data_IF_034681863122
#
_entry.id   IF_034681863122
#
_cell.length_a   1.000
_cell.length_b   1.000
_cell.length_c   1.000
_cell.angle_alpha   90.00
_cell.angle_beta   90.00
_cell.angle_gamma   90.00
#
_symmetry.space_group_name_H-M   'P 1'
#
loop_
_entity.id
_entity.type
_entity.pdbx_description
1 polymer ?
#
# COMPACT_ATOMS: atom_id res chain seq x y z
N UNK A 1 4.78 -24.93 -36.96
CA UNK A 1 4.04 -25.15 -35.80
C UNK A 1 4.59 -24.21 -34.39
N UNK A 2 4.41 -22.61 -34.41
CA UNK A 2 4.68 -22.16 -32.65
C UNK A 2 3.95 -23.29 -31.51
N UNK A 3 4.24 -23.85 -31.23
CA UNK A 3 3.99 -24.46 -29.54
C UNK A 3 3.88 -23.13 -28.62
N UNK A 4 2.43 -22.99 -28.26
CA UNK A 4 2.29 -21.71 -27.65
C UNK A 4 2.53 -22.93 -25.76
N UNK A 5 3.46 -22.47 -24.71
CA UNK A 5 3.53 -23.18 -23.82
C UNK A 5 2.63 -21.55 -23.49
N UNK A 6 1.57 -22.22 -22.05
CA UNK A 6 1.28 -20.31 -21.59
C UNK A 6 2.79 -19.96 -21.02
N UNK A 7 2.71 -18.70 -21.23
CA UNK A 7 3.82 -17.75 -20.60
C UNK A 7 3.71 -18.31 -18.33
N UNK A 8 4.69 -18.90 -18.03
CA UNK A 8 4.63 -19.63 -16.73
C UNK A 8 4.26 -18.65 -15.67
N UNK A 9 4.56 -17.27 -15.79
CA UNK A 9 3.81 -16.13 -14.85
C UNK A 9 3.27 -14.94 -15.28
N UNK A 10 1.97 -15.34 -15.71
CA UNK A 10 1.28 -14.32 -15.91
C UNK A 10 0.96 -13.54 -14.83
N UNK A 11 0.71 -12.19 -14.99
CA UNK A 11 0.71 -10.84 -13.69
C UNK A 11 -0.80 -11.59 -13.21
N UNK A 12 -1.33 -12.26 -13.82
CA UNK A 12 -2.84 -13.00 -12.82
C UNK A 12 -2.41 -14.14 -11.86
N UNK A 13 -1.55 -15.01 -12.59
CA UNK A 13 -1.05 -16.45 -11.97
C UNK A 13 -0.19 -15.62 -10.38
N UNK A 14 0.40 -14.92 -11.06
CA UNK A 14 1.93 -14.28 -9.93
C UNK A 14 0.94 -13.81 -8.50
N UNK A 15 -0.32 -13.09 -9.02
CA UNK A 15 -1.42 -12.69 -8.21
C UNK A 15 -1.81 -13.61 -7.05
N UNK A 16 -2.78 -14.43 -8.21
CA UNK A 16 -3.02 -15.36 -7.20
C UNK A 16 -2.47 -16.12 -6.08
N UNK A 17 -1.16 -16.53 -6.72
CA UNK A 17 0.00 -17.47 -5.86
C UNK A 17 1.00 -16.17 -4.64
N UNK A 18 0.43 -15.68 -4.85
CA UNK A 18 0.74 -14.46 -3.65
C UNK A 18 -0.11 -13.99 -2.77
N UNK A 19 -1.41 -14.08 -3.00
CA UNK A 19 -2.19 -13.86 -2.16
C UNK A 19 -2.77 -14.90 -1.22
N UNK A 20 -2.48 -16.34 -1.57
CA UNK A 20 -2.31 -17.25 -1.46
C UNK A 20 -1.75 -17.20 -0.03
N UNK A 21 -0.13 -17.16 -0.69
CA UNK A 21 1.12 -16.44 0.46
C UNK A 21 0.66 -15.11 1.45
N UNK A 22 0.68 -14.80 1.02
CA UNK A 22 -0.29 -13.36 2.21
C UNK A 22 -0.75 -14.12 3.07
N UNK A 23 -2.05 -14.53 2.54
CA UNK A 23 -3.04 -15.11 3.30
C UNK A 23 -2.48 -16.39 4.93
N UNK A 24 -1.60 -17.20 4.34
CA UNK A 24 -0.59 -18.33 4.93
C UNK A 24 -0.53 -17.14 6.18
N UNK A 25 0.97 -16.75 5.51
CA UNK A 25 1.46 -15.38 6.13
C UNK A 25 1.32 -14.54 7.43
N UNK A 26 -0.65 -13.86 7.34
CA UNK A 26 -1.24 -13.67 8.05
C UNK A 26 -1.50 -14.45 9.42
N UNK A 27 -1.82 -15.41 9.01
CA UNK A 27 -1.98 -16.75 9.93
C UNK A 27 -0.63 -16.88 10.92
N UNK A 28 0.04 -16.74 10.44
CA UNK A 28 1.36 -17.44 10.69
C UNK A 28 2.17 -16.29 12.07
N UNK A 29 1.96 -15.38 11.25
CA UNK A 29 2.59 -14.12 11.99
C UNK A 29 1.21 -12.76 12.26
N UNK A 30 0.03 -13.09 13.53
CA UNK A 30 -0.62 -12.44 13.51
C UNK A 30 -0.39 -10.60 14.45
N UNK A 31 0.81 -10.74 14.64
CA UNK A 31 1.71 -9.50 15.25
C UNK A 31 2.28 -8.61 13.81
N UNK A 32 2.51 -8.81 12.77
CA UNK A 32 3.13 -8.55 11.71
C UNK A 32 3.03 -7.09 11.91
N UNK A 33 2.06 -6.40 12.22
CA UNK A 33 1.63 -4.77 12.07
C UNK A 33 2.63 -4.48 13.02
N UNK A 34 2.67 -4.80 14.44
CA UNK A 34 3.64 -4.72 15.72
C UNK A 34 5.06 -4.68 15.42
N UNK A 35 5.39 -5.49 14.62
CA UNK A 35 6.69 -6.21 14.32
C UNK A 35 7.12 -4.80 13.01
N UNK A 36 6.84 -5.05 12.22
CA UNK A 36 6.85 -3.87 11.14
C UNK A 36 6.99 -2.33 11.67
N UNK A 37 5.89 -2.01 12.51
CA UNK A 37 6.35 -0.82 13.44
C UNK A 37 7.39 -0.70 13.77
N UNK A 38 7.76 -1.59 14.69
CA UNK A 38 9.46 -1.61 15.36
C UNK A 38 10.33 -1.12 14.51
N UNK A 39 10.43 -1.92 13.38
CA UNK A 39 11.42 -2.33 12.41
C UNK A 39 11.77 -0.86 11.60
N UNK A 40 10.22 0.05 11.61
CA UNK A 40 10.72 1.72 11.35
C UNK A 40 11.67 2.57 11.89
N UNK A 41 12.51 2.67 11.37
CA UNK A 41 13.83 3.53 12.14
C UNK A 41 13.17 4.69 12.19
N UNK A 42 13.55 5.61 13.22
CA UNK A 42 12.80 6.81 13.61
C UNK A 42 13.54 7.92 12.43
N UNK A 43 14.47 7.67 11.95
CA UNK A 43 14.62 9.02 10.83
C UNK A 43 14.41 8.07 8.96
N UNK A 44 13.74 7.00 8.96
CA UNK A 44 13.91 6.64 7.95
C UNK A 44 13.11 7.09 6.82
N UNK A 45 11.64 8.01 7.30
CA UNK A 45 10.99 8.95 6.98
C UNK A 45 11.17 10.18 6.85
N UNK A 46 10.22 10.88 6.08
CA UNK A 46 10.68 12.24 5.42
C UNK A 46 9.99 13.11 6.42
N UNK A 47 9.87 14.17 6.76
CA UNK A 47 9.27 14.80 7.47
C UNK A 47 7.20 14.53 7.03
N UNK A 48 6.21 13.66 7.64
CA UNK A 48 4.97 13.43 7.49
C UNK A 48 4.31 14.33 8.26
N UNK A 49 3.54 15.24 7.76
CA UNK A 49 2.62 16.06 7.87
C UNK A 49 1.00 15.14 8.29
N UNK A 50 0.87 14.40 6.85
CA UNK A 50 -0.10 14.25 6.32
C UNK A 50 0.12 12.59 5.76
N UNK A 51 -0.58 11.29 6.62
CA UNK A 51 -0.26 10.42 5.66
C UNK A 51 -1.67 9.75 5.41
N UNK A 52 -1.38 8.90 4.20
CA UNK A 52 -2.56 7.70 3.62
C UNK A 52 -2.78 6.74 4.03
N UNK A 53 -3.16 5.93 5.26
CA UNK A 53 -3.12 4.57 5.31
C UNK A 53 -4.53 4.04 5.05
N UNK A 54 -4.27 2.72 4.74
CA UNK A 54 -5.46 1.51 4.19
C UNK A 54 -6.07 1.28 5.74
N UNK A 55 -7.55 0.47 5.35
CA UNK A 55 -8.19 -0.44 6.23
C UNK A 55 -7.94 -1.86 6.22
N UNK A 56 -7.28 -2.94 6.53
CA UNK A 56 -6.51 -3.97 6.05
C UNK A 56 -7.54 -4.74 6.05
N UNK A 57 -7.85 -5.27 4.55
CA UNK A 57 -8.44 -6.57 4.16
C UNK A 57 -7.67 -7.84 3.50
N UNK A 58 -8.04 -8.64 3.47
CA UNK A 58 -8.32 -10.07 2.85
C UNK A 58 -6.69 -10.35 3.71
N UNK A 59 -6.86 -10.77 4.52
CA UNK A 59 -5.11 -10.97 5.33
C UNK A 59 -3.78 -9.70 4.71
N UNK A 60 -4.02 -8.78 4.13
CA UNK A 60 -3.35 -7.64 4.75
C UNK A 60 -2.79 -7.60 5.56
N UNK A 61 -1.26 -6.66 6.38
CA UNK A 61 -0.57 -6.28 7.51
C UNK A 61 -1.58 -5.43 7.86
N UNK A 62 -2.03 -5.48 8.86
CA UNK A 62 -2.81 -3.84 9.26
C UNK A 62 -2.34 -2.73 10.00
N UNK A 63 -1.59 -1.73 9.22
CA UNK A 63 -1.08 -0.51 9.53
C UNK A 63 -1.88 0.63 10.76
N UNK A 64 -2.45 -0.37 11.38
CA UNK A 64 -2.66 0.44 13.08
C UNK A 64 -1.73 0.60 13.92
N UNK A 65 -0.81 -0.18 13.85
CA UNK A 65 0.11 0.39 14.73
C UNK A 65 1.18 0.95 14.47
N UNK A 66 1.61 1.25 13.23
CA UNK A 66 1.88 2.62 12.48
C UNK A 66 1.48 3.79 12.50
N UNK A 67 0.13 3.74 12.27
CA UNK A 67 -0.58 4.85 12.49
C UNK A 67 -0.44 5.45 13.58
N UNK A 68 -0.85 4.38 14.56
CA UNK A 68 -0.65 5.02 16.24
C UNK A 68 0.55 6.04 16.31
N UNK A 69 1.78 5.13 15.98
CA UNK A 69 3.10 5.77 15.73
C UNK A 69 3.19 7.43 15.33
N UNK A 70 2.88 7.53 14.17
CA UNK A 70 2.90 9.00 13.28
C UNK A 70 1.89 9.62 13.65
N UNK A 71 0.67 9.27 14.62
CA UNK A 71 -0.19 10.00 14.91
C UNK A 71 0.46 10.77 16.50
N UNK A 72 1.60 10.33 17.35
CA UNK A 72 1.90 10.37 18.34
C UNK A 72 2.91 10.97 17.81
N UNK A 73 3.29 11.56 16.65
CA UNK A 73 4.43 12.57 16.22
C UNK A 73 4.02 13.58 15.59
N UNK A 74 2.28 13.44 15.36
CA UNK A 74 1.66 14.92 15.12
C UNK A 74 1.36 14.76 13.89
N UNK A 75 1.25 13.84 13.05
CA UNK A 75 1.24 14.00 11.66
C UNK A 75 -0.48 13.28 11.58
N UNK A 76 -1.42 13.59 10.56
CA UNK A 76 -2.74 13.68 10.36
C UNK A 76 -2.88 12.18 9.76
N UNK A 77 -3.86 11.59 9.74
CA UNK A 77 -4.34 10.32 9.18
C UNK A 77 -5.43 10.55 7.71
N UNK A 78 -5.15 9.85 6.83
CA UNK A 78 -6.02 10.16 5.71
C UNK A 78 -6.17 8.80 5.28
N UNK A 79 -7.72 8.54 5.10
CA UNK A 79 -8.04 7.19 4.26
C UNK A 79 -8.14 7.13 2.83
N UNK A 80 -8.03 6.36 2.01
CA UNK A 80 -8.98 6.61 0.90
C UNK A 80 -9.90 5.63 0.81
N UNK A 81 -10.80 6.56 -0.15
CA UNK A 81 -12.17 6.32 -0.61
C UNK A 81 -12.01 6.12 -2.45
N UNK A 82 -12.49 5.26 -2.91
CA UNK A 82 -12.47 4.88 -4.09
C UNK A 82 -13.90 5.71 -4.39
N UNK A 83 -13.86 5.87 -5.74
CA UNK A 83 -15.03 6.71 -6.38
C UNK A 83 -15.53 5.69 -7.62
N UNK A 84 -16.40 5.98 -8.02
CA UNK A 84 -17.29 5.55 -9.23
C UNK A 84 -16.62 5.30 -10.75
N UNK A 85 -15.47 6.38 -10.91
CA UNK A 85 -14.91 6.38 -12.11
C UNK A 85 -13.27 5.35 -11.61
N UNK A 86 -13.19 4.76 -10.82
CA UNK A 86 -11.92 4.11 -10.33
C UNK A 86 -10.43 4.73 -9.67
N UNK A 87 -11.23 5.80 -9.25
CA UNK A 87 -10.27 6.98 -8.88
C UNK A 87 -10.18 6.75 -7.30
N UNK A 88 -9.16 7.05 -6.63
CA UNK A 88 -9.42 7.20 -5.35
C UNK A 88 -8.83 8.66 -5.28
N UNK A 89 -9.85 9.07 -3.89
CA UNK A 89 -9.83 10.70 -2.60
C UNK A 89 -9.00 10.08 -1.64
N UNK A 90 -8.17 10.72 -1.08
CA UNK A 90 -7.75 10.59 0.29
C UNK A 90 -8.44 11.90 0.97
N UNK A 91 -9.20 11.04 2.25
CA UNK A 91 -10.41 12.32 2.75
C UNK A 91 -9.35 11.87 4.38
N UNK A 92 -10.31 13.22 5.09
CA UNK A 92 -9.48 13.30 6.47
C UNK A 92 -10.28 12.42 7.62
N UNK A 93 -9.62 11.55 8.29
CA UNK A 93 -10.26 10.29 9.17
C UNK A 93 -9.44 10.19 10.22
N UNK A 94 -9.42 11.19 11.24
CA UNK A 94 -9.35 10.27 12.51
C UNK A 94 -9.78 9.05 13.04
N UNK A 95 -9.00 8.64 14.39
CA UNK A 95 -8.98 7.02 14.80
C UNK A 95 -10.79 6.70 14.85
N UNK A 96 -11.16 7.75 14.99
CA UNK A 96 -12.72 7.54 15.60
C UNK A 96 -13.58 8.12 14.38
N UNK A 97 -13.03 8.31 13.33
CA UNK A 97 -14.11 8.74 12.06
C UNK A 97 -15.08 8.14 11.58
N UNK A 98 -16.07 8.37 11.26
CA UNK A 98 -17.58 7.66 11.03
C UNK A 98 -16.99 7.03 9.30
N UNK A 99 -17.24 5.93 9.01
CA UNK A 99 -17.10 4.73 7.97
C UNK A 99 -18.64 4.66 7.24
N UNK A 100 -18.06 4.80 5.64
CA UNK A 100 -19.21 4.28 5.20
C UNK A 100 -18.63 3.26 4.02
N UNK A 101 -19.40 2.64 3.35
CA UNK A 101 -19.25 2.63 2.15
C UNK A 101 -18.84 3.44 1.33
N UNK A 102 -17.43 2.79 0.14
CA UNK A 102 -16.95 3.50 -0.82
C UNK A 102 -17.87 2.64 -1.82
N UNK A 103 -17.47 3.11 -3.27
CA UNK A 103 -18.14 2.54 -5.06
C UNK A 103 -17.38 0.94 -4.89
N UNK A 104 -16.55 0.72 -4.50
CA UNK A 104 -16.32 -0.69 -4.36
C UNK A 104 -16.74 -1.84 -3.03
N UNK A 105 -17.48 -0.92 -2.40
CA UNK A 105 -18.10 -1.14 -0.97
C UNK A 105 -17.36 -1.64 0.21
N UNK A 106 -15.81 -0.76 0.57
CA UNK A 106 -15.00 -1.09 1.38
C UNK A 106 -15.49 0.12 2.07
N UNK A 107 -15.18 -0.06 3.92
CA UNK A 107 -15.17 1.15 4.54
C UNK A 107 -14.35 2.00 4.13
N UNK A 108 -14.99 3.17 3.98
CA UNK A 108 -14.18 4.55 3.59
C UNK A 108 -14.71 5.85 4.46
N UNK A 109 -13.65 6.76 4.69
CA UNK A 109 -14.84 8.26 5.26
C UNK A 109 -15.57 8.68 4.38
N UNK A 110 -16.67 9.08 5.38
CA UNK A 110 -18.07 10.32 4.77
C UNK A 110 -17.95 10.68 3.01
N UNK A 111 -18.24 10.44 2.30
CA UNK A 111 -17.89 11.19 0.87
C UNK A 111 -17.76 13.13 1.16
N UNK A 112 -18.41 13.48 2.10
CA UNK A 112 -18.49 15.12 2.69
C UNK A 112 -16.63 15.29 3.49
N UNK A 113 -16.46 14.24 4.03
CA UNK A 113 -14.87 14.66 4.61
C UNK A 113 -13.88 14.96 3.78
N UNK A 114 -13.61 16.62 4.28
CA UNK A 114 -12.39 16.81 3.52
C UNK A 114 -11.61 16.26 2.80
N UNK A 115 -11.30 16.51 1.66
CA UNK A 115 -10.08 16.15 0.88
C UNK A 115 -8.75 16.69 1.09
N UNK A 116 -8.10 15.82 1.13
CA UNK A 116 -6.35 16.24 1.56
C UNK A 116 -5.09 15.64 0.75
N UNK A 117 -4.58 16.02 0.60
CA UNK A 117 -2.76 15.46 0.42
C UNK A 117 -2.19 14.91 1.57
N UNK A 118 -1.90 13.62 0.90
CA UNK A 118 -0.74 12.91 1.60
C UNK A 118 0.28 13.43 1.38
N UNK A 119 1.96 13.32 2.47
CA UNK A 119 3.18 13.98 2.47
C UNK A 119 3.68 11.88 2.38
N UNK A 120 2.78 11.24 2.90
CA UNK A 120 3.10 10.05 3.01
C UNK A 120 1.77 8.58 2.43
N UNK A 121 2.20 7.77 1.54
CA UNK A 121 1.23 7.00 1.38
C UNK A 121 1.89 5.75 1.61
N UNK A 122 0.98 5.14 2.70
CA UNK A 122 0.74 3.70 3.15
C UNK A 122 0.10 2.82 2.26
N UNK A 123 0.71 2.01 1.28
CA UNK A 123 -0.12 0.90 0.44
C UNK A 123 0.08 -0.17 0.64
N UNK A 124 -1.35 -1.44 0.42
CA UNK A 124 -1.34 -2.43 0.47
C UNK A 124 -0.62 -2.97 -0.86
N UNK A 125 -0.16 -3.89 -0.78
CA UNK A 125 0.25 -4.91 -1.86
C UNK A 125 -0.27 -6.26 -1.85
N UNK A 126 -0.07 -6.90 -2.99
CA UNK A 126 -0.01 -8.51 -3.46
C UNK A 126 1.46 -8.87 -3.13
N UNK A 127 2.47 -8.13 -4.26
CA UNK A 127 4.18 -8.46 -3.90
C UNK A 127 4.86 -7.26 -4.16
N UNK A 128 6.05 -6.93 -3.98
CA UNK A 128 7.16 -6.50 -4.46
C UNK A 128 8.20 -6.92 -4.81
N UNK A 129 9.58 -6.27 -5.26
CA UNK A 129 10.57 -6.60 -5.24
C UNK A 129 11.63 -5.60 -5.15
N UNK A 130 12.98 -6.02 -5.15
CA UNK A 130 14.03 -5.15 -4.80
C UNK A 130 14.08 -4.07 -5.58
N UNK A 131 13.43 -3.46 -6.19
CA UNK A 131 13.80 -2.25 -7.53
C UNK A 131 12.17 -1.35 -7.13
N UNK A 132 11.67 -1.28 -6.35
CA UNK A 132 10.62 -0.60 -5.81
C UNK A 132 9.09 -0.93 -6.97
N UNK A 133 9.45 -2.13 -7.86
CA UNK A 133 8.29 -2.84 -7.98
C UNK A 133 7.10 -2.75 -6.85
N UNK A 134 6.10 -2.72 -7.47
CA UNK A 134 4.61 -3.27 -6.51
C UNK A 134 3.83 -3.45 -7.76
N UNK A 135 3.37 -4.86 -7.15
CA UNK A 135 2.04 -5.62 -7.62
C UNK A 135 0.70 -5.09 -6.88
N UNK A 136 -0.02 -4.78 -7.35
CA UNK A 136 -1.24 -4.20 -6.67
C UNK A 136 -2.19 -5.52 -7.03
N UNK A 137 -4.05 -5.11 -6.00
CA UNK A 137 -4.61 -6.40 -6.66
C UNK A 137 -5.26 -6.29 -8.10
N UNK A 138 -5.33 -5.41 -8.83
CA UNK A 138 -5.40 -5.36 -10.75
C UNK A 138 -6.38 -3.72 -10.98
N UNK A 139 -6.80 -3.46 -9.95
CA UNK A 139 -7.68 -2.27 -10.40
C UNK A 139 -7.41 -0.93 -10.47
N UNK A 140 -5.72 -0.78 -10.83
CA UNK A 140 -5.07 0.57 -10.55
C UNK A 140 -5.82 1.84 -9.82
N UNK A 141 -6.26 1.35 -8.71
CA UNK A 141 -6.55 2.51 -8.25
C UNK A 141 -5.60 3.65 -7.60
N UNK A 142 -4.56 3.01 -7.41
CA UNK A 142 -3.63 3.46 -6.37
C UNK A 142 -2.40 4.04 -7.43
N UNK A 143 -2.11 3.20 -8.30
CA UNK A 143 -1.43 4.12 -9.82
C UNK A 143 -1.64 5.13 -9.83
N UNK A 144 -2.82 5.43 -10.48
CA UNK A 144 -3.84 6.06 -11.02
C UNK A 144 -3.39 7.32 -9.57
N UNK A 145 -4.02 7.35 -8.50
CA UNK A 145 -3.72 8.28 -7.50
C UNK A 145 -2.01 8.57 -6.97
N UNK A 146 -1.21 7.71 -7.27
CA UNK A 146 0.13 8.30 -7.01
C UNK A 146 0.82 9.10 -8.17
N UNK A 147 0.37 8.87 -9.46
CA UNK A 147 0.65 9.53 -10.58
C UNK A 147 0.35 10.78 -10.17
N UNK A 148 -1.19 11.43 -10.04
CA UNK A 148 -1.51 12.62 -9.42
C UNK A 148 -0.66 13.05 -8.82
N UNK A 149 -0.67 12.41 -7.64
CA UNK A 149 0.07 12.71 -6.41
C UNK A 149 1.40 13.52 -6.81
N UNK A 150 2.45 12.77 -7.60
CA UNK A 150 3.57 13.25 -7.92
C UNK A 150 3.57 14.01 -8.81
N UNK A 151 2.44 14.15 -9.75
CA UNK A 151 2.65 15.48 -10.52
C UNK A 151 2.35 16.67 -10.13
N UNK A 152 2.24 16.15 -8.64
CA UNK A 152 1.85 17.50 -8.44
C UNK A 152 2.53 18.30 -7.04
N UNK A 153 3.38 17.30 -6.35
CA UNK A 153 4.59 17.62 -5.69
C UNK A 153 5.20 16.75 -5.08
N UNK A 154 6.49 16.34 -4.47
CA UNK A 154 6.77 15.17 -3.72
C UNK A 154 6.09 14.46 -2.94
N UNK A 155 6.12 13.17 -3.25
CA UNK A 155 5.30 11.93 -1.95
C UNK A 155 5.52 10.73 -2.02
N UNK A 156 6.18 10.23 -0.65
CA UNK A 156 6.59 9.39 -0.01
C UNK A 156 5.77 7.89 -0.41
N UNK A 157 6.13 6.84 -0.62
CA UNK A 157 4.88 5.68 -1.07
C UNK A 157 6.03 4.21 -0.22
N UNK A 158 5.52 3.84 0.80
CA UNK A 158 5.95 3.25 1.46
C UNK A 158 4.93 1.62 1.50
N UNK A 159 5.48 0.97 0.73
CA UNK A 159 4.90 -0.44 0.66
C UNK A 159 4.67 -1.49 1.76
N UNK A 160 3.49 -1.59 2.86
CA UNK A 160 3.59 -2.65 4.08
C UNK A 160 3.27 -3.86 3.38
N UNK A 161 4.19 -4.64 3.46
CA UNK A 161 3.71 -6.09 2.93
C UNK A 161 4.59 -7.19 4.06
N UNK A 162 3.88 -8.63 4.02
CA UNK A 162 4.89 -9.87 4.50
C UNK A 162 6.46 -10.00 3.87
N UNK A 163 7.30 -9.88 4.49
CA UNK A 163 8.66 -10.61 3.77
C UNK A 163 8.53 -11.16 2.86
N UNK A 164 8.11 -12.25 3.05
CA UNK A 164 7.42 -13.62 2.40
C UNK A 164 7.04 -13.00 1.10
N UNK A 165 6.25 -11.98 0.69
CA UNK A 165 5.58 -11.48 -0.74
C UNK A 165 6.98 -10.60 -1.50
N UNK A 166 8.09 -10.83 -1.27
CA UNK A 166 8.88 -10.78 -1.84
C UNK A 166 9.24 -11.74 -3.57
N UNK A 167 9.16 -10.89 -4.38
CA UNK A 167 9.62 -11.50 -5.85
C UNK A 167 10.58 -11.00 -6.58
N UNK A 168 11.58 -11.82 -7.75
CA UNK A 168 12.74 -11.68 -7.87
C UNK A 168 13.17 -10.23 -8.60
N UNK A 169 11.82 -10.52 -9.57
CA UNK A 169 11.15 -8.71 -10.36
C UNK A 169 10.42 -8.69 -10.96
N UNK A 170 9.30 -8.05 -10.94
CA UNK A 170 8.08 -7.74 -11.54
C UNK A 170 7.91 -7.07 -12.98
N UNK A 171 7.52 -7.24 -13.96
CA UNK A 171 7.34 -6.41 -15.04
C UNK A 171 6.85 -5.21 -14.73
N UNK A 172 7.02 -4.13 -14.68
CA UNK A 172 6.35 -3.15 -14.81
C UNK A 172 6.07 -2.43 -16.28
N UNK A 173 4.53 -1.76 -15.86
CA UNK A 173 4.11 -1.54 -17.30
C UNK A 173 4.33 0.09 -16.83
N UNK A 174 3.96 1.21 -17.76
CA UNK A 174 4.57 2.69 -17.95
C UNK A 174 3.89 2.99 -16.78
N UNK A 175 2.82 2.52 -16.70
CA UNK A 175 1.45 3.43 -15.41
C UNK A 175 1.88 2.76 -14.57
N UNK A 176 2.38 2.01 -14.23
CA UNK A 176 2.46 1.51 -12.80
C UNK A 176 3.86 2.57 -11.59
N UNK A 177 3.18 2.46 -10.87
CA UNK A 177 3.56 3.61 -9.63
C UNK A 177 5.06 2.95 -8.59
N UNK A 178 5.74 3.16 -8.61
CA UNK A 178 7.29 2.41 -8.22
C UNK A 178 6.78 2.88 -6.37
N UNK A 179 7.45 1.77 -5.38
CA UNK A 179 7.92 2.49 -3.94
C UNK A 179 8.90 3.23 -3.56
N UNK A 180 9.01 3.85 -3.15
CA UNK A 180 10.09 4.39 -2.61
C UNK A 180 10.86 3.98 -1.45
N UNK A 181 10.18 3.00 -0.51
CA UNK A 181 10.46 1.99 0.73
C UNK A 181 9.51 0.79 0.76
N UNK A 182 9.66 -0.07 1.59
CA UNK A 182 9.00 -1.85 1.76
C UNK A 182 9.34 -1.68 3.10
N UNK A 183 8.05 -2.12 4.03
CA UNK A 183 7.97 -2.16 5.29
C UNK A 183 7.62 -3.68 5.54
N UNK A 184 8.61 -4.66 6.49
CA UNK A 184 7.61 -5.86 6.81
C UNK A 184 7.98 -6.32 8.20
N UNK A 185 7.21 -7.02 8.61
CA UNK A 185 7.41 -7.68 10.07
C UNK A 185 8.77 -8.22 10.20
N UNK A 186 9.69 -8.58 8.78
CA UNK A 186 10.97 -8.90 9.41
C UNK A 186 11.86 -7.41 8.99
N UNK A 187 11.74 -5.87 8.53
CA UNK A 187 12.77 -5.31 8.54
C UNK A 187 12.32 -4.14 7.68
N UNK A 188 12.87 -3.10 7.72
CA UNK A 188 12.73 -1.78 6.90
C UNK A 188 13.96 -1.65 5.45
N UNK A 189 13.01 -1.39 4.51
CA UNK A 189 14.33 -1.09 3.41
C UNK A 189 13.91 -0.19 2.30
N UNK A 190 15.12 0.87 2.55
CA UNK A 190 14.83 2.14 1.26
C UNK A 190 15.29 1.34 -0.24
N UNK A 191 14.59 1.40 -1.49
CA UNK A 191 14.26 1.62 -2.94
C UNK A 191 15.45 1.92 -3.44
N UNK A 192 16.06 1.69 -4.15
CA UNK A 192 16.66 2.63 -5.48
C UNK A 192 15.62 3.31 -6.20
N UNK A 193 15.64 4.90 -6.27
CA UNK A 193 14.86 5.45 -7.03
C UNK A 193 15.72 5.70 -8.55
N UNK A 194 14.15 5.10 -9.13
CA UNK A 194 14.41 5.20 -10.52
C UNK A 194 14.92 6.67 -11.26
#
# INVERSE_FOLDING_TARGET
>A
MPSSDPDPDSRHDLRRRLRRRRRALAIAAPDAGEAAARHLPPDALPRVRTFAAYLPAGGEIDPGPLSVRLLALGAERLLPRALEDGSLKFLDAPLDAPLAPDAVGVPAPLPDSPERRPDLVITPLVGFDRFGGRLGQGGGHYDRALERLRRTGPVFVLGLAFAGQEVDRLALEPHDQTLDAVLTEAGYRSLPQA
#
